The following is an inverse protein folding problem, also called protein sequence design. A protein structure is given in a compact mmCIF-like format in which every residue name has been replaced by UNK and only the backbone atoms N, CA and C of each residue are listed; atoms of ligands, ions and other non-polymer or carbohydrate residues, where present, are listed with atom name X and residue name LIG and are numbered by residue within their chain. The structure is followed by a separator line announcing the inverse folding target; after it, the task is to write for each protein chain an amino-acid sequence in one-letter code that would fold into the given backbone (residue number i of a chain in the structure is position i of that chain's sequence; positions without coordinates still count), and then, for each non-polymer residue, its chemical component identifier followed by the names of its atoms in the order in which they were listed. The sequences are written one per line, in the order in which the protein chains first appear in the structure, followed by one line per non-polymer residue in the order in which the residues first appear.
data_IF_110553413378
#
_entry.id   IF_110553413378
#
_cell.length_a   1.000
_cell.length_b   1.000
_cell.length_c   1.000
_cell.angle_alpha   90.00
_cell.angle_beta   90.00
_cell.angle_gamma   90.00
#
_symmetry.space_group_name_H-M   'P 1'
#
loop_
_entity.id
_entity.type
_entity.pdbx_description
1 polymer ?
#
# COMPACT_ATOMS: atom_id res chain seq x y z
N UNK A 1 -18.83 -1.88 -4.33
CA UNK A 1 -18.14 -0.58 -3.78
C UNK A 1 -17.54 -1.03 -2.54
N UNK A 2 -18.26 -1.76 -1.52
CA UNK A 2 -17.46 -1.76 -0.35
C UNK A 2 -16.47 -2.58 -0.23
N UNK A 3 -16.28 -3.84 -0.56
CA UNK A 3 -14.78 -4.77 -0.39
C UNK A 3 -13.66 -4.63 -1.10
N UNK A 4 -13.98 -3.93 -2.05
CA UNK A 4 -12.74 -3.32 -2.61
C UNK A 4 -12.03 -1.89 -2.34
N UNK A 5 -12.77 -1.31 -1.74
CA UNK A 5 -12.20 -0.14 -0.71
C UNK A 5 -12.02 -0.61 0.79
N UNK A 6 -12.51 -1.59 1.38
CA UNK A 6 -11.67 -2.03 2.56
C UNK A 6 -10.54 -2.36 2.17
N UNK A 7 -10.48 -3.86 1.22
CA UNK A 7 -9.30 -4.49 0.91
C UNK A 7 -8.13 -3.31 0.41
N UNK A 8 -8.29 -1.89 0.23
CA UNK A 8 -7.85 -1.21 -0.01
C UNK A 8 -7.04 -0.27 0.95
N UNK A 9 -7.88 -0.11 1.64
CA UNK A 9 -7.71 0.40 3.12
C UNK A 9 -6.86 -0.48 3.85
N UNK A 10 -7.02 -1.56 4.12
CA UNK A 10 -6.07 -2.68 4.74
C UNK A 10 -4.75 -3.19 4.11
N UNK A 11 -4.52 -3.02 2.67
CA UNK A 11 -3.55 -2.66 2.49
C UNK A 11 -2.68 -1.46 2.57
N UNK A 12 -3.28 -0.91 2.62
CA UNK A 12 -2.57 0.76 3.29
C UNK A 12 -2.45 0.45 4.51
N UNK A 13 -2.84 0.48 5.74
CA UNK A 13 -2.75 0.06 6.84
C UNK A 13 -1.22 -1.08 6.92
N UNK A 14 -1.03 -1.71 6.01
CA UNK A 14 0.25 -2.88 5.93
C UNK A 14 1.24 -1.76 5.60
N UNK A 15 0.84 -1.30 4.42
CA UNK A 15 1.84 -0.21 3.97
C UNK A 15 2.77 0.57 4.97
N UNK A 16 1.72 1.16 5.95
CA UNK A 16 1.96 2.34 7.10
C UNK A 16 2.54 1.52 7.98
N UNK A 17 2.34 0.79 8.52
CA UNK A 17 2.93 -0.38 9.25
C UNK A 17 4.59 -0.15 8.53
N UNK A 18 4.64 -1.17 8.17
CA UNK A 18 5.89 -1.34 7.21
C UNK A 18 6.89 0.06 6.70
N UNK A 19 5.82 0.91 6.26
CA UNK A 19 6.86 1.82 6.38
C UNK A 19 7.24 2.53 8.09
N UNK A 20 6.60 2.55 9.43
CA UNK A 20 7.11 2.95 10.22
C UNK A 20 7.81 2.45 10.49
N UNK A 21 7.94 0.67 10.61
CA UNK A 21 8.85 -0.16 10.78
C UNK A 21 10.31 0.52 10.20
N UNK A 22 10.35 0.95 8.90
CA UNK A 22 11.65 0.82 8.26
C UNK A 22 11.92 2.29 8.69
N UNK A 23 11.32 3.31 8.55
CA UNK A 23 11.77 4.41 9.51
C UNK A 23 12.25 4.48 10.59
N UNK A 24 11.71 3.55 11.56
CA UNK A 24 12.44 3.17 13.13
C UNK A 24 13.53 2.12 12.87
N UNK A 25 13.91 1.69 11.71
CA UNK A 25 15.24 0.82 11.49
C UNK A 25 16.24 2.15 10.61
N UNK A 26 15.83 3.31 10.47
CA UNK A 26 16.59 4.70 9.45
C UNK A 26 16.74 3.83 7.61
N UNK A 27 15.97 2.97 7.46
CA UNK A 27 15.77 2.29 6.44
C UNK A 27 14.67 3.26 5.41
N UNK A 28 15.36 3.63 4.44
CA UNK A 28 14.91 4.67 3.68
C UNK A 28 13.52 3.36 2.99
N UNK A 29 12.55 4.35 2.58
CA UNK A 29 11.46 3.22 1.81
C UNK A 29 11.68 3.20 0.81
N UNK A 30 12.80 3.48 0.38
CA UNK A 30 12.93 3.21 -1.07
C UNK A 30 13.63 1.93 -1.31
N UNK A 31 14.50 1.57 0.01
CA UNK A 31 15.08 0.54 -0.32
C UNK A 31 14.69 -0.19 0.84
N UNK A 32 13.33 -0.50 1.06
CA UNK A 32 12.81 -1.26 1.39
C UNK A 32 12.19 -1.97 0.87
N UNK A 33 12.57 -3.53 0.34
CA UNK A 33 11.34 -4.19 -0.58
C UNK A 33 10.28 -4.82 -0.18
N UNK A 34 9.90 -4.78 1.19
CA UNK A 34 8.82 -5.01 1.43
C UNK A 34 7.94 -4.12 1.53
N UNK A 35 8.10 -2.89 1.73
CA UNK A 35 7.70 -1.44 1.60
C UNK A 35 7.11 -0.91 0.26
N UNK A 36 8.11 -1.90 -1.18
CA UNK A 36 7.74 -1.37 -2.29
C UNK A 36 6.67 -2.32 -2.90
N UNK A 37 7.08 -3.82 -2.89
CA UNK A 37 5.98 -4.66 -2.97
C UNK A 37 4.68 -4.44 -2.86
N UNK A 38 4.44 -3.54 -1.64
CA UNK A 38 3.64 -3.52 -0.91
C UNK A 38 2.83 -2.22 -1.23
N UNK A 39 3.51 -1.53 -1.93
CA UNK A 39 3.20 -0.13 -2.40
C UNK A 39 2.19 -0.42 -3.87
N UNK A 40 3.23 -1.13 -4.47
CA UNK A 40 2.70 -1.95 -5.68
C UNK A 40 1.33 -2.71 -5.83
N UNK A 41 1.12 -3.23 -4.90
CA UNK A 41 -0.49 -3.89 -4.36
C UNK A 41 -1.28 -2.79 -4.39
N UNK A 42 -1.00 -1.82 -3.55
CA UNK A 42 -1.92 -0.54 -3.48
C UNK A 42 -2.06 -0.01 -4.81
N UNK A 43 -0.99 0.28 -5.87
CA UNK A 43 -1.02 1.32 -6.67
C UNK A 43 -2.20 0.51 -7.66
N UNK A 44 -2.00 -1.21 -7.62
CA UNK A 44 -2.70 -2.35 -8.76
C UNK A 44 -4.17 -1.75 -8.36
N UNK A 45 -4.25 -2.18 -6.98
CA UNK A 45 -5.68 -1.96 -6.50
C UNK A 45 -6.66 -0.46 -6.51
N UNK A 46 -5.57 0.60 -6.31
CA UNK A 46 -6.42 2.17 -6.64
C UNK A 46 -6.66 1.93 -8.28
N UNK A 47 -5.51 1.84 -8.84
CA UNK A 47 -5.81 1.62 -10.55
C UNK A 47 -7.51 1.24 -10.70
N UNK A 48 -7.50 0.11 -10.56
CA UNK A 48 -8.74 -1.05 -10.13
C UNK A 48 -9.87 -0.34 -9.85
N UNK A 49 -9.95 0.18 -8.98
CA UNK A 49 -10.72 1.10 -8.48
C UNK A 49 -11.27 2.38 -8.98
N UNK A 50 -9.84 3.04 -9.78
CA UNK A 50 -10.51 4.45 -10.36
C UNK A 50 -11.21 4.10 -11.70
N UNK A 51 -10.53 2.87 -12.23
CA UNK A 51 -10.91 2.42 -13.71
C UNK A 51 -12.40 2.09 -13.65
N UNK A 52 -13.45 1.64 -12.06
CA UNK A 52 -14.35 1.13 -12.18
C UNK A 52 -15.49 2.00 -11.63
N UNK A 53 -14.62 3.69 -11.97
CA UNK A 53 -15.45 4.94 -11.11
C UNK A 53 -15.80 5.66 -12.02
N UNK A 54 -14.68 5.51 -13.39
CA UNK A 54 -14.80 6.44 -14.16
C UNK A 54 -16.11 5.16 -15.82
#
# INVERSE_FOLDING_TARGET
MSRLLDLLEEERRKLNQLGEASLKQAIPLCDNPAVQEQSRRVDELVARVNERIT
#
